data_IF_954866087866
#
_entry.id   IF_954866087866
#
_cell.length_a   1.000
_cell.length_b   1.000
_cell.length_c   1.000
_cell.angle_alpha   90.00
_cell.angle_beta   90.00
_cell.angle_gamma   90.00
#
_symmetry.space_group_name_H-M   'P 1'
#
loop_
_entity.id
_entity.type
_entity.pdbx_description
1 polymer ?
#
# COMPACT_ATOMS: atom_id res chain seq x y z
N UNK A 1 -3.23 4.94 4.59
CA UNK A 1 -3.75 3.44 4.28
C UNK A 1 -5.03 3.50 4.49
N UNK A 2 -5.91 4.07 5.05
CA UNK A 2 -7.33 3.53 4.93
C UNK A 2 -8.28 3.47 4.00
N UNK A 3 -7.83 4.19 2.94
CA UNK A 3 -8.29 4.37 1.57
C UNK A 3 -7.73 3.23 0.80
N UNK A 4 -6.83 2.41 0.66
CA UNK A 4 -6.44 1.06 0.21
C UNK A 4 -7.18 -0.12 0.71
N UNK A 5 -7.41 0.36 2.12
CA UNK A 5 -7.67 -0.28 3.03
C UNK A 5 -9.15 -0.93 2.61
N UNK A 6 -10.12 0.00 2.36
CA UNK A 6 -11.47 0.28 2.18
C UNK A 6 -11.65 -0.03 0.74
N UNK A 7 -10.74 0.12 -0.02
CA UNK A 7 -10.94 -0.74 -1.66
C UNK A 7 -10.54 -2.09 -1.58
N UNK A 8 -10.09 -3.07 -0.47
CA UNK A 8 -9.48 -4.59 -0.07
C UNK A 8 -8.41 -4.53 -1.41
N UNK A 9 -7.52 -3.68 -0.66
CA UNK A 9 -6.14 -3.53 -1.53
C UNK A 9 -4.86 -3.66 -0.35
N UNK A 10 -3.85 -4.29 -0.54
CA UNK A 10 -2.74 -4.12 0.09
C UNK A 10 -1.64 -3.74 -0.64
N UNK A 11 -0.91 -2.93 -0.53
CA UNK A 11 0.85 -2.17 -1.03
C UNK A 11 1.39 -2.98 -0.91
N UNK A 12 1.94 -3.92 -0.23
CA UNK A 12 3.11 -4.68 0.44
C UNK A 12 4.23 -4.27 0.15
N UNK A 13 4.57 -3.08 -0.21
CA UNK A 13 5.77 -2.44 -0.08
C UNK A 13 5.82 -0.91 0.36
N UNK A 14 4.92 -0.98 1.11
CA UNK A 14 5.00 0.33 1.93
C UNK A 14 6.31 0.43 2.86
N UNK A 15 7.13 1.49 2.12
CA UNK A 15 8.48 1.75 3.03
C UNK A 15 8.74 3.66 2.83
N UNK A 16 9.42 4.41 3.56
CA UNK A 16 9.90 5.31 2.96
C UNK A 16 10.20 5.64 1.74
N UNK A 17 10.88 5.16 0.86
CA UNK A 17 11.23 5.51 -0.68
C UNK A 17 10.11 5.46 -1.25
N UNK A 18 8.88 4.46 -0.84
CA UNK A 18 7.67 4.60 -1.61
C UNK A 18 6.49 6.13 -0.92
N UNK A 19 6.91 6.59 -0.47
CA UNK A 19 6.32 8.08 0.03
C UNK A 19 6.77 9.38 -1.06
N UNK A 20 5.92 9.83 -2.11
CA UNK A 20 6.72 10.91 -2.33
C UNK A 20 6.35 12.17 -1.38
N UNK A 21 7.17 13.63 -1.49
CA UNK A 21 6.80 14.92 -0.96
C UNK A 21 7.09 15.57 -1.77
N UNK A 22 5.87 16.51 -1.46
CA UNK A 22 5.79 17.85 -2.49
C UNK A 22 6.50 18.97 -1.67
N UNK A 23 6.69 20.14 -2.14
CA UNK A 23 6.85 21.43 -2.08
C UNK A 23 5.67 21.99 -0.83
N UNK A 24 4.55 21.61 -1.30
CA UNK A 24 3.50 21.99 -0.02
C UNK A 24 3.62 20.87 1.12
N UNK A 25 4.73 20.08 1.17
CA UNK A 25 4.75 19.41 2.17
C UNK A 25 3.51 18.71 2.15
N UNK A 26 2.76 17.98 0.87
CA UNK A 26 1.87 16.93 0.85
C UNK A 26 2.68 15.44 0.53
N UNK A 27 2.42 14.55 1.09
CA UNK A 27 2.71 13.01 0.84
C UNK A 27 1.65 12.43 0.23
N UNK A 28 2.40 11.31 -0.54
CA UNK A 28 1.29 10.91 -1.20
C UNK A 28 2.21 9.26 -1.41
N UNK A 29 1.71 8.33 -1.58
CA UNK A 29 1.75 7.05 -1.58
C UNK A 29 2.41 6.87 -3.35
N UNK A 30 3.14 5.91 -3.50
CA UNK A 30 3.46 5.41 -4.37
C UNK A 30 4.52 4.43 -4.86
N UNK A 31 4.63 3.54 -5.96
CA UNK A 31 5.03 2.57 -6.41
C UNK A 31 4.21 1.19 -5.95
N UNK A 32 2.83 1.32 -6.69
CA UNK A 32 1.89 -0.16 -6.27
C UNK A 32 2.27 -1.05 -7.24
N UNK A 33 3.62 -1.00 -7.36
CA UNK A 33 3.86 -2.60 -8.45
C UNK A 33 4.14 -3.87 -7.68
N UNK A 34 3.89 -3.76 -6.56
CA UNK A 34 3.70 -5.09 -5.93
C UNK A 34 2.46 -5.27 -4.42
N UNK A 35 1.33 -4.14 -5.24
CA UNK A 35 -0.38 -3.94 -4.65
C UNK A 35 -1.21 -5.47 -5.10
N UNK A 36 -1.82 -5.53 -4.46
CA UNK A 36 -2.91 -6.46 -4.77
C UNK A 36 -4.42 -6.36 -4.09
N UNK A 37 -4.82 -6.79 -4.65
CA UNK A 37 -6.84 -7.13 -4.07
C UNK A 37 -6.49 -8.48 -2.88
N UNK A 38 -7.33 -7.84 -2.23
CA UNK A 38 -7.59 -9.13 -0.71
C UNK A 38 -8.91 -9.61 -1.25
N UNK A 39 -8.79 -10.90 -2.17
CA UNK A 39 -9.42 -11.90 -2.17
C UNK A 39 -10.15 -12.43 -0.87
N UNK A 40 -11.75 -12.62 -0.52
CA UNK A 40 -12.05 -13.19 0.76
C UNK A 40 -11.12 -14.37 1.37
N UNK A 41 -10.64 -15.19 0.67
CA UNK A 41 -9.69 -15.99 1.41
C UNK A 41 -8.59 -15.75 1.33
N UNK A 42 -7.43 -15.00 0.78
CA UNK A 42 -5.65 -15.06 1.36
C UNK A 42 -5.22 -13.73 2.06
N UNK A 43 -6.22 -13.45 2.73
CA UNK A 43 -5.82 -13.18 4.61
C UNK A 43 -4.64 -14.04 4.99
N UNK A 44 -3.38 -14.80 4.21
CA UNK A 44 -2.40 -15.74 4.89
C UNK A 44 -1.48 -14.73 4.93
N UNK A 45 -0.69 -13.79 5.99
CA UNK A 45 0.37 -13.42 6.10
C UNK A 45 1.24 -14.75 6.28
N UNK A 46 1.73 -14.87 5.08
CA UNK A 46 3.06 -16.21 4.94
C UNK A 46 3.94 -15.08 5.73
N UNK A 47 4.86 -15.37 6.83
CA UNK A 47 5.91 -14.91 7.31
C UNK A 47 7.20 -15.20 6.59
N UNK A 48 7.57 -14.80 6.04
CA UNK A 48 8.99 -14.94 4.68
C UNK A 48 10.30 -15.67 5.73
#
# INVERSE_FOLDING_TARGET
MAYIERKNYIHRDLRAANVLVSDLLMCKIADFGLARVIEDNEYTAREG
#
